data_IF_451477952180
#
_entry.id   IF_451477952180
#
_cell.length_a   1.000
_cell.length_b   1.000
_cell.length_c   1.000
_cell.angle_alpha   90.00
_cell.angle_beta   90.00
_cell.angle_gamma   90.00
#
_symmetry.space_group_name_H-M   'P 1'
#
loop_
_entity.id
_entity.type
_entity.pdbx_description
1 polymer ?
#
# COMPACT_ATOMS: atom_id res chain seq x y z
N UNK A 1 8.63 -7.08 -26.07
CA UNK A 1 8.17 -7.13 -24.72
C UNK A 1 7.89 -5.53 -24.38
N UNK A 2 6.82 -5.50 -23.85
CA UNK A 2 6.28 -4.17 -23.24
C UNK A 2 6.93 -3.79 -21.92
N UNK A 3 7.78 -3.19 -21.60
CA UNK A 3 7.74 -3.04 -20.39
C UNK A 3 7.45 -1.38 -19.96
N UNK A 4 6.84 -1.72 -18.84
CA UNK A 4 5.53 -0.57 -18.43
C UNK A 4 6.63 0.19 -17.54
N UNK A 5 6.76 1.42 -17.58
CA UNK A 5 7.34 2.71 -17.15
C UNK A 5 6.62 2.93 -15.41
N UNK A 6 7.18 3.53 -14.28
CA UNK A 6 7.07 3.56 -12.78
C UNK A 6 6.00 4.45 -12.88
N UNK A 7 5.14 5.15 -13.71
CA UNK A 7 4.09 6.16 -13.56
C UNK A 7 2.87 4.51 -13.93
N UNK A 8 3.16 4.29 -14.94
CA UNK A 8 1.76 2.74 -15.36
C UNK A 8 1.64 1.61 -14.34
N UNK A 9 3.32 1.43 -13.40
CA UNK A 9 2.95 0.52 -12.53
C UNK A 9 2.59 0.88 -11.45
N UNK A 10 2.57 1.97 -11.31
CA UNK A 10 2.22 3.36 -10.06
C UNK A 10 0.16 3.25 -10.19
N UNK A 11 -0.13 3.25 -10.79
CA UNK A 11 -1.42 3.26 -11.21
C UNK A 11 -2.37 2.24 -11.82
N UNK A 12 -1.74 1.06 -11.73
CA UNK A 12 -2.19 -0.35 -11.79
C UNK A 12 -1.75 -0.92 -10.25
N UNK A 13 -0.72 -0.59 -9.30
CA UNK A 13 -0.57 -0.93 -8.01
C UNK A 13 -1.39 -0.38 -6.89
N UNK A 14 -1.66 1.17 -7.76
CA UNK A 14 -3.22 1.88 -6.39
C UNK A 14 -4.13 1.33 -7.06
N UNK A 15 -4.62 1.14 -7.92
CA UNK A 15 -5.76 0.73 -8.50
C UNK A 15 -6.11 -0.68 -7.75
N UNK A 16 -4.86 -1.80 -7.34
CA UNK A 16 -5.06 -2.66 -6.65
C UNK A 16 -5.36 -2.36 -5.05
N UNK A 17 -4.66 -1.48 -4.72
CA UNK A 17 -4.73 -1.11 -3.13
C UNK A 17 -6.01 -0.76 -3.06
N UNK A 18 -6.49 0.26 -3.89
CA UNK A 18 -8.19 1.11 -3.92
C UNK A 18 -8.70 0.11 -3.91
N UNK A 19 -9.08 -1.20 -4.43
CA UNK A 19 -9.70 -2.54 -4.44
C UNK A 19 -10.23 -3.16 -3.07
N UNK A 20 -8.85 -2.91 -2.36
CA UNK A 20 -8.36 -3.71 -1.15
C UNK A 20 -9.11 -3.02 0.35
N UNK A 21 -9.05 -1.69 -0.16
CA UNK A 21 -9.38 -0.71 0.97
C UNK A 21 -10.60 0.16 1.11
N UNK A 22 -11.21 0.14 -0.38
CA UNK A 22 -12.87 0.74 -0.55
C UNK A 22 -13.74 -0.09 -0.25
N UNK A 23 -13.41 -0.89 -0.52
CA UNK A 23 -14.48 -2.45 -0.35
C UNK A 23 -15.08 -2.43 1.24
N UNK A 24 -14.82 -1.78 2.20
CA UNK A 24 -15.24 -1.47 3.62
C UNK A 24 -15.05 -0.54 3.98
N UNK A 25 -16.37 -0.05 4.58
CA UNK A 25 -17.10 1.79 5.12
C UNK A 25 -16.94 0.86 6.99
N UNK A 26 -15.56 0.90 6.98
CA UNK A 26 -15.16 1.09 8.34
C UNK A 26 -13.88 2.15 8.84
N UNK A 27 -13.60 2.52 10.20
CA UNK A 27 -12.43 3.67 10.69
C UNK A 27 -11.63 3.22 10.44
N UNK A 28 -11.38 1.88 10.94
CA UNK A 28 -10.16 0.98 10.33
C UNK A 28 -9.43 1.31 8.95
N UNK A 29 -10.10 0.85 8.13
CA UNK A 29 -9.81 1.03 6.40
C UNK A 29 -9.85 2.24 6.20
N UNK A 30 -10.80 3.70 6.71
CA UNK A 30 -10.31 4.91 6.70
C UNK A 30 -8.78 5.33 6.75
N UNK A 31 -8.69 4.86 8.30
CA UNK A 31 -6.94 5.11 8.44
C UNK A 31 -6.32 4.60 7.59
N UNK A 32 -6.31 3.36 7.56
CA UNK A 32 -5.00 2.88 6.22
C UNK A 32 -4.92 3.40 4.90
N UNK A 33 -6.57 3.81 4.54
CA UNK A 33 -6.29 4.25 3.08
C UNK A 33 -5.65 6.18 3.19
N UNK A 34 -6.16 6.59 4.66
CA UNK A 34 -5.54 7.91 4.70
C UNK A 34 -4.16 7.77 4.60
N UNK A 35 -3.46 6.82 5.29
CA UNK A 35 -1.87 6.77 5.34
C UNK A 35 -1.30 6.63 3.68
N UNK A 36 -1.85 5.73 3.39
CA UNK A 36 -1.53 4.98 1.70
C UNK A 36 -1.94 6.60 0.79
N UNK A 37 -2.52 6.57 1.32
CA UNK A 37 -2.94 8.88 -0.20
C UNK A 37 -3.90 7.97 -0.60
N UNK A 38 -4.74 6.98 -0.29
CA UNK A 38 -5.76 6.15 -1.19
C UNK A 38 -7.32 7.01 -0.79
N UNK A 39 -8.47 7.51 -1.76
CA UNK A 39 -9.32 7.86 -1.62
C UNK A 39 -9.18 9.44 -1.14
N UNK A 40 -7.97 10.33 -0.84
CA UNK A 40 -7.93 11.32 -1.14
C UNK A 40 -8.05 12.00 -2.57
N UNK A 41 -9.06 12.71 -3.25
CA UNK A 41 -8.97 13.12 -4.41
C UNK A 41 -8.21 14.70 -4.79
N UNK A 42 -7.36 14.85 -4.61
CA UNK A 42 -5.96 15.54 -5.06
C UNK A 42 -5.99 14.88 -6.74
N UNK A 43 -6.53 15.67 -7.64
CA UNK A 43 -7.50 15.54 -8.72
C UNK A 43 -5.36 15.61 -9.66
N UNK A 44 -5.25 14.18 -9.93
CA UNK A 44 -4.07 13.80 -10.71
C UNK A 44 -2.93 13.44 -10.38
N UNK A 45 -3.06 13.58 -8.54
CA UNK A 45 -2.00 12.80 -8.20
C UNK A 45 -1.88 11.80 -7.67
N UNK A 46 -1.27 10.62 -8.57
CA UNK A 46 -0.97 9.43 -8.22
C UNK A 46 0.45 9.15 -7.04
N UNK A 47 0.15 8.10 -6.06
CA UNK A 47 1.51 8.47 -5.16
C UNK A 47 1.87 7.28 -5.42
N UNK A 48 3.29 7.65 -5.54
CA UNK A 48 4.45 6.66 -5.71
C UNK A 48 4.48 5.54 -4.81
N UNK A 49 4.48 3.91 -5.69
CA UNK A 49 4.89 3.09 -4.57
C UNK A 49 6.10 2.06 -5.13
N UNK A 50 7.22 3.16 -4.02
CA UNK A 50 8.12 2.66 -4.54
C UNK A 50 8.62 0.77 -4.09
N UNK A 51 8.51 0.26 -3.30
CA UNK A 51 8.55 -1.05 -2.74
C UNK A 51 7.88 -1.91 -3.85
N UNK A 52 6.81 -1.67 -3.97
CA UNK A 52 6.03 -2.45 -4.98
C UNK A 52 6.30 -1.92 -6.75
N UNK A 53 6.98 -1.02 -6.76
CA UNK A 53 7.92 -0.60 -8.27
C UNK A 53 9.15 -1.58 -8.06
N UNK A 54 10.08 -1.50 -7.13
CA UNK A 54 11.21 -1.98 -7.07
C UNK A 54 10.86 -3.85 -7.69
N UNK A 55 9.93 -4.04 -6.93
CA UNK A 55 9.61 -5.24 -7.33
C UNK A 55 9.03 -5.71 -8.54
N UNK A 56 8.31 -4.77 -9.14
CA UNK A 56 7.61 -5.27 -10.28
C UNK A 56 8.87 -5.19 -11.69
N UNK A 57 9.46 -4.27 -10.87
CA UNK A 57 10.60 -3.63 -12.13
C UNK A 57 11.35 -5.15 -12.03
N UNK A 58 12.02 -5.47 -11.26
CA UNK A 58 12.75 -6.86 -11.31
C UNK A 58 12.12 -7.75 -12.01
N UNK A 59 10.39 -8.03 -11.25
CA UNK A 59 9.56 -9.42 -12.39
C UNK A 59 9.86 -8.72 -13.68
N UNK A 60 9.77 -7.53 -14.21
CA UNK A 60 9.70 -7.29 -15.72
C UNK A 60 11.33 -7.12 -16.18
N UNK A 61 12.75 -7.39 -15.34
CA UNK A 61 13.51 -7.29 -16.01
C UNK A 61 14.13 -9.09 -16.41
N UNK A 62 13.43 -9.81 -15.23
CA UNK A 62 13.43 -11.26 -15.17
C UNK A 62 12.47 -11.95 -16.32
N UNK A 63 11.75 -11.38 -16.98
CA UNK A 63 11.31 -11.65 -18.00
C UNK A 63 9.64 -12.02 -17.83
N UNK A 64 8.82 -11.72 -16.16
CA UNK A 64 8.28 -12.16 -15.70
C UNK A 64 6.92 -11.28 -16.34
N UNK A 65 6.08 -11.65 -15.79
CA UNK A 65 4.32 -10.84 -16.35
C UNK A 65 3.95 -10.54 -14.57
N UNK A 66 3.91 -8.64 -14.35
CA UNK A 66 3.67 -7.92 -13.80
C UNK A 66 1.80 -7.51 -13.29
N UNK A 67 1.23 -8.22 -14.46
CA UNK A 67 -0.21 -8.63 -14.26
C UNK A 67 -0.31 -9.63 -12.98
N UNK A 68 0.17 -10.72 -13.07
CA UNK A 68 0.18 -11.71 -12.17
C UNK A 68 0.85 -11.56 -10.96
N UNK A 69 1.83 -10.86 -11.13
CA UNK A 69 2.63 -10.38 -9.20
C UNK A 69 1.85 -9.08 -9.00
N UNK A 70 0.62 -8.37 -8.99
CA UNK A 70 0.06 -7.48 -8.86
C UNK A 70 -0.37 -7.15 -7.48
N UNK A 71 -0.77 -8.87 -6.73
CA UNK A 71 -1.10 -8.49 -5.63
C UNK A 71 0.41 -8.81 -5.16
N UNK A 72 1.35 -9.53 -4.94
CA UNK A 72 2.36 -9.17 -4.08
C UNK A 72 3.05 -7.81 -4.01
N UNK A 73 3.27 -7.15 -5.12
CA UNK A 73 3.62 -5.61 -5.16
C UNK A 73 2.58 -4.70 -4.33
N UNK A 74 1.06 -5.18 -3.95
CA UNK A 74 0.54 -4.48 -3.08
C UNK A 74 0.25 -4.97 -1.68
N UNK A 75 0.59 -6.07 -1.33
CA UNK A 75 0.58 -6.99 -0.14
C UNK A 75 2.72 -6.11 0.00
N UNK A 76 3.03 -5.87 -0.99
CA UNK A 76 4.56 -5.19 -0.24
C UNK A 76 4.12 -3.70 0.88
N UNK A 77 3.45 -2.66 -0.73
CA UNK A 77 2.87 -1.42 -0.03
C UNK A 77 2.37 -1.87 1.34
N UNK A 78 1.69 -2.57 1.55
CA UNK A 78 0.75 -2.66 2.61
C UNK A 78 1.43 -3.08 4.14
N UNK A 79 2.31 -4.01 3.59
CA UNK A 79 3.95 -4.38 4.68
C UNK A 79 4.64 -2.75 5.13
N UNK A 80 4.81 -2.18 4.04
CA UNK A 80 5.50 -0.99 4.38
C UNK A 80 4.75 -0.26 5.17
N UNK A 81 3.64 0.28 4.40
CA UNK A 81 2.64 0.96 5.31
C UNK A 81 2.74 1.04 6.54
N UNK A 82 2.81 -0.81 6.98
CA UNK A 82 2.74 -0.97 8.58
C UNK A 82 3.73 -0.75 9.17
N UNK A 83 4.96 -0.75 8.65
CA UNK A 83 6.13 -0.60 9.48
C UNK A 83 6.12 1.04 9.19
N UNK A 84 5.85 2.19 8.49
CA UNK A 84 5.45 3.35 8.90
C UNK A 84 4.92 3.99 9.79
N UNK A 85 4.00 3.19 9.99
CA UNK A 85 2.98 3.29 11.21
C UNK A 85 3.14 3.25 12.01
N UNK A 86 4.34 2.00 12.36
CA UNK A 86 4.08 1.81 13.45
C UNK A 86 5.65 2.37 13.87
N UNK A 87 6.44 2.95 13.19
CA UNK A 87 7.72 3.52 13.21
C UNK A 87 7.37 5.04 13.92
N UNK A 88 6.30 5.88 13.26
CA UNK A 88 5.65 7.11 13.21
C UNK A 88 5.28 7.16 15.10
N UNK A 89 4.88 6.08 15.28
CA UNK A 89 4.40 6.64 16.89
C UNK A 89 5.54 6.03 17.87
N UNK A 90 6.54 4.63 17.50
CA UNK A 90 7.81 4.91 17.84
C UNK A 90 8.72 5.79 17.72
N UNK A 91 8.95 6.94 17.34
CA UNK A 91 9.81 7.98 17.29
C UNK A 91 8.53 8.87 17.59
N UNK A 92 7.26 8.99 17.37
CA UNK A 92 7.15 9.96 17.86
C UNK A 92 6.79 11.29 16.90
N UNK A 93 7.06 11.04 15.62
CA UNK A 93 6.98 11.39 14.58
C UNK A 93 5.40 12.32 13.96
N UNK A 94 4.86 13.81 14.32
CA UNK A 94 3.89 14.39 14.04
C UNK A 94 3.28 14.09 12.36
N UNK A 95 4.49 14.41 11.86
CA UNK A 95 4.63 14.22 10.57
C UNK A 95 5.36 13.59 9.58
N UNK A 96 4.51 13.02 8.21
CA UNK A 96 5.68 12.65 7.26
C UNK A 96 5.51 12.75 6.29
N UNK A 97 6.68 13.70 5.64
CA UNK A 97 6.52 13.96 4.35
C UNK A 97 5.64 14.86 3.95
N UNK A 98 5.61 15.90 5.18
CA UNK A 98 4.45 16.85 5.14
C UNK A 98 2.88 16.49 5.64
N UNK A 99 3.19 15.51 5.92
CA UNK A 99 1.42 15.02 6.01
C UNK A 99 1.16 14.51 7.61
N UNK A 100 0.50 15.07 8.34
CA UNK A 100 -0.18 14.73 9.57
C UNK A 100 0.05 12.71 9.85
N UNK A 101 0.67 12.31 10.57
CA UNK A 101 0.78 10.88 10.91
C UNK A 101 -0.36 10.31 11.35
N UNK A 102 -0.95 9.07 11.06
CA UNK A 102 -2.15 8.47 11.86
C UNK A 102 -2.19 8.73 13.36
N UNK A 103 -1.39 8.62 13.89
CA UNK A 103 -0.76 8.30 15.20
C UNK A 103 -1.61 9.82 16.02
N UNK A 104 -1.42 10.99 14.90
CA UNK A 104 -0.74 12.50 15.40
C UNK A 104 -2.73 13.00 15.01
N UNK A 105 -3.40 12.20 14.55
CA UNK A 105 -4.68 12.20 14.04
C UNK A 105 -5.69 11.63 14.73
N UNK A 106 -5.03 10.25 15.01
CA UNK A 106 -6.19 9.19 15.50
C UNK A 106 -5.31 8.87 16.86
N UNK A 107 -4.68 9.32 17.36
CA UNK A 107 -3.59 8.67 18.71
C UNK A 107 -3.04 7.53 18.51
N UNK A 108 -1.77 6.95 19.68
CA UNK A 108 -1.15 5.93 19.27
C UNK A 108 -2.21 4.71 19.51
N UNK A 109 -2.94 4.18 19.73
CA UNK A 109 -3.53 3.08 20.09
C UNK A 109 -4.53 3.17 18.60
N UNK A 110 -4.80 3.56 18.02
CA UNK A 110 -5.83 3.63 16.77
C UNK A 110 -4.62 3.44 15.49
N UNK A 111 -3.49 4.09 15.92
CA UNK A 111 -2.16 3.84 14.54
C UNK A 111 -2.18 2.76 14.75
N UNK A 112 -1.73 1.80 16.17
CA UNK A 112 -1.33 0.91 15.73
C UNK A 112 -1.90 -0.15 15.63
N UNK A 113 -3.73 0.35 15.78
CA UNK A 113 -4.61 -1.08 15.29
C UNK A 113 -4.70 -0.88 13.87
N UNK A 114 -4.51 0.16 13.22
CA UNK A 114 -4.02 0.57 11.48
C UNK A 114 -3.15 -0.10 11.18
N UNK A 115 -1.52 -0.21 11.93
CA UNK A 115 -0.69 -0.66 11.38
C UNK A 115 -0.66 -2.29 11.60
N UNK A 116 -1.65 -2.76 12.53
CA UNK A 116 -1.96 -4.24 12.35
C UNK A 116 -2.77 -4.94 11.64
N UNK A 117 -3.64 -3.94 10.93
CA UNK A 117 -4.99 -4.06 10.39
C UNK A 117 -4.18 -4.26 8.78
N UNK A 118 -2.88 -3.18 8.39
CA UNK A 118 -2.09 -3.57 7.46
C UNK A 118 -1.84 -4.57 7.12
N UNK A 119 -0.91 -4.78 8.09
CA UNK A 119 0.24 -6.79 8.06
C UNK A 119 -1.18 -7.63 8.04
N UNK A 120 -1.91 -7.89 8.71
CA UNK A 120 -3.09 -8.65 8.20
C UNK A 120 -3.73 -8.88 6.61
N UNK A 121 -4.27 -7.26 6.65
CA UNK A 121 -4.72 -7.57 5.15
C UNK A 121 -3.09 -7.43 3.91
N UNK A 122 -2.29 -7.31 4.10
CA UNK A 122 -0.89 -7.67 3.18
C UNK A 122 -0.97 -9.44 3.53
N UNK A 123 -1.40 -10.17 4.64
CA UNK A 123 -0.84 -11.24 4.85
C UNK A 123 -1.99 -12.21 3.43
N UNK A 124 -3.57 -11.82 4.22
CA UNK A 124 -4.54 -11.79 3.37
C UNK A 124 -4.37 -11.88 1.63
N UNK A 125 -3.91 -10.57 0.78
CA UNK A 125 -4.18 -10.59 0.08
C UNK A 125 -2.58 -11.77 -0.90
N UNK A 126 -1.55 -11.23 0.05
CA UNK A 126 -0.33 -12.59 -0.07
C UNK A 126 -1.06 -14.14 -0.83
N UNK A 127 -1.86 -14.61 0.74
CA UNK A 127 -2.66 -16.00 -0.08
C UNK A 127 -3.55 -15.83 -0.87
N UNK A 128 -4.14 -15.25 -2.02
CA UNK A 128 -4.35 -15.02 -3.09
C UNK A 128 -3.35 -15.32 -4.08
N UNK A 129 -2.18 -15.18 -4.20
CA UNK A 129 -1.30 -15.27 -5.15
C UNK A 129 -1.59 -16.62 -6.06
N UNK A 130 -1.53 -17.87 -4.91
CA UNK A 130 -1.72 -18.82 -5.43
C UNK A 130 -2.72 -19.13 -6.17
N UNK A 131 -4.05 -18.69 -6.11
CA UNK A 131 -5.22 -18.60 -6.76
C UNK A 131 -5.14 -18.01 -8.80
N UNK A 132 -4.22 -17.46 -9.09
CA UNK A 132 -3.96 -16.85 -10.07
C UNK A 132 -2.54 -17.72 -10.90
N UNK A 133 -2.52 -19.34 -10.53
CA UNK A 133 -1.62 -20.14 -11.24
C UNK A 133 -0.21 -20.15 -11.19
N UNK A 134 0.41 -19.52 -10.15
CA UNK A 134 1.90 -19.79 -10.02
C UNK A 134 2.28 -20.60 -9.42
#
# INVERSE_FOLDING_TARGET
MNFKDVHALDLEINKELRSRLSSKNMPLYDMMSYHLGIGQDQEGIVPERQIGNIFQMAVQAFGGDTDRTILVAAALELINGFCEIHDDVQSGRPDRNGKDTVWWLWGPAQAINAGDGMHSLARLVASKVGEYGF
#
